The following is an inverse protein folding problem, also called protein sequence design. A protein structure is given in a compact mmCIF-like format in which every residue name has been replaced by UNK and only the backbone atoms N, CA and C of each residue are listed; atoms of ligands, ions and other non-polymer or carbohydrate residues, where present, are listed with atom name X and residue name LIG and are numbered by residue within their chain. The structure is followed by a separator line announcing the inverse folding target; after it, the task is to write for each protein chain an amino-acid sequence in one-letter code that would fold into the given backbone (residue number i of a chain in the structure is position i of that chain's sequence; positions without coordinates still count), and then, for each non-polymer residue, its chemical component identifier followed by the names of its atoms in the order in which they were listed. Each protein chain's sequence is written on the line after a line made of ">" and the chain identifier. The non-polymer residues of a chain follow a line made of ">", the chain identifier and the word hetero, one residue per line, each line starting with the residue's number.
data_IF_140297139845
#
_entry.id   IF_140297139845
#
_cell.length_a   1.000
_cell.length_b   1.000
_cell.length_c   1.000
_cell.angle_alpha   90.00
_cell.angle_beta   90.00
_cell.angle_gamma   90.00
#
_symmetry.space_group_name_H-M   'P 1'
#
loop_
_entity.id
_entity.type
_entity.pdbx_description
1 polymer ?
#
# COMPACT_ATOMS: atom_id res chain seq x y z
N UNK A 1 -1.06 3.03 15.66
CA UNK A 1 -0.28 4.10 16.65
C UNK A 1 -1.29 5.35 16.60
N UNK A 2 -1.57 5.99 16.06
CA UNK A 2 -2.58 7.32 16.19
C UNK A 2 -4.04 7.23 16.46
N UNK A 3 -4.58 6.26 16.29
CA UNK A 3 -5.94 6.06 17.19
C UNK A 3 -5.67 5.44 18.35
N UNK A 4 -4.75 4.65 18.98
CA UNK A 4 -4.23 3.93 20.29
C UNK A 4 -4.30 5.42 20.85
N UNK A 5 -3.37 6.54 20.10
CA UNK A 5 -3.14 7.79 20.77
C UNK A 5 -4.55 8.52 21.18
N UNK A 6 -5.20 8.75 20.43
CA UNK A 6 -6.30 9.18 20.18
C UNK A 6 -7.72 8.46 21.82
N UNK A 7 -7.45 7.12 21.49
CA UNK A 7 -8.21 6.45 22.58
C UNK A 7 -7.86 6.42 23.48
N UNK A 8 -6.61 6.73 24.25
CA UNK A 8 -6.36 7.12 25.99
C UNK A 8 -6.12 9.22 25.79
N UNK A 9 -6.44 9.64 24.85
CA UNK A 9 -6.23 10.93 24.98
C UNK A 9 -4.56 11.36 25.10
N UNK A 10 -3.75 10.63 24.50
CA UNK A 10 -2.20 10.54 24.52
C UNK A 10 -1.69 11.54 23.62
N UNK A 11 -1.19 12.77 23.81
CA UNK A 11 -0.95 13.70 22.97
C UNK A 11 0.85 12.72 22.18
N UNK A 12 0.65 12.35 20.64
CA UNK A 12 1.44 11.99 20.18
C UNK A 12 2.84 13.22 19.77
N UNK A 13 4.22 12.75 20.34
CA UNK A 13 5.26 13.70 19.97
C UNK A 13 4.79 13.88 18.16
N UNK A 14 5.40 15.19 17.78
CA UNK A 14 5.37 15.31 16.21
C UNK A 14 6.42 14.50 15.76
N UNK A 15 6.41 13.54 14.70
CA UNK A 15 6.81 13.06 13.56
C UNK A 15 6.97 11.49 14.55
N UNK A 16 6.28 11.33 15.68
CA UNK A 16 6.16 9.91 15.58
C UNK A 16 5.20 9.54 14.98
N UNK A 17 5.15 7.65 14.56
CA UNK A 17 4.12 7.44 13.92
C UNK A 17 3.53 8.23 12.45
N UNK A 18 4.64 8.65 11.84
CA UNK A 18 4.51 9.30 10.55
C UNK A 18 3.29 8.94 9.57
N UNK A 19 3.41 7.51 9.57
CA UNK A 19 2.41 6.46 8.80
C UNK A 19 1.12 6.00 9.10
N UNK A 20 0.65 6.94 10.18
CA UNK A 20 -0.34 6.36 10.83
C UNK A 20 -1.19 7.29 10.66
N UNK A 21 -2.82 6.46 10.44
CA UNK A 21 -3.67 7.73 10.38
C UNK A 21 -4.53 7.04 11.62
N UNK A 22 -5.29 8.55 12.23
CA UNK A 22 -6.25 8.55 13.33
C UNK A 22 -7.35 7.54 12.35
N UNK A 23 -7.62 6.41 13.00
CA UNK A 23 -9.04 5.44 12.61
C UNK A 23 -9.96 5.02 13.43
N UNK A 24 -10.37 6.30 14.86
CA UNK A 24 -10.43 5.91 15.90
C UNK A 24 -12.19 5.08 15.52
N UNK A 25 -12.73 6.10 15.10
CA UNK A 25 -14.42 6.11 14.45
C UNK A 25 -14.41 5.01 13.99
N UNK A 26 -13.56 4.77 12.84
CA UNK A 26 -13.78 2.99 12.04
C UNK A 26 -13.62 2.05 12.94
N UNK A 27 -12.87 1.63 14.17
CA UNK A 27 -12.06 0.89 14.93
C UNK A 27 -13.71 0.84 16.16
N UNK A 28 -14.07 1.63 16.56
CA UNK A 28 -15.58 1.52 16.93
C UNK A 28 -16.67 1.19 16.21
N UNK A 29 -16.67 1.48 15.25
CA UNK A 29 -18.10 0.90 14.12
C UNK A 29 -18.99 2.32 13.68
N UNK A 30 -18.60 3.68 14.29
CA UNK A 30 -18.62 5.12 13.78
C UNK A 30 -19.03 5.59 12.42
N UNK A 31 -17.63 5.45 11.99
CA UNK A 31 -17.45 6.14 10.68
C UNK A 31 -16.91 4.39 10.23
N UNK A 32 -17.47 4.37 8.67
CA UNK A 32 -17.09 3.37 7.19
C UNK A 32 -15.99 3.96 6.46
N UNK A 33 -15.55 5.42 6.78
CA UNK A 33 -14.65 5.64 5.63
C UNK A 33 -13.20 4.58 5.69
N UNK A 34 -13.65 4.61 3.87
CA UNK A 34 -11.97 3.71 4.04
C UNK A 34 -10.67 4.43 4.64
N UNK A 35 -9.68 3.95 4.79
CA UNK A 35 -8.37 4.51 4.28
C UNK A 35 -8.04 4.63 2.89
N UNK A 36 -7.33 5.81 2.45
CA UNK A 36 -7.37 6.35 1.31
C UNK A 36 -5.93 5.48 0.58
N UNK A 37 -5.37 5.23 0.60
CA UNK A 37 -4.42 4.02 0.85
C UNK A 37 -3.64 3.24 1.92
N UNK A 38 -2.97 2.01 1.04
CA UNK A 38 -2.09 1.19 2.61
C UNK A 38 -0.66 0.61 1.79
N UNK A 39 0.36 1.53 2.02
CA UNK A 39 1.80 0.61 1.40
C UNK A 39 2.05 -0.72 2.53
N UNK A 40 2.80 -1.76 1.91
CA UNK A 40 2.84 -3.08 1.80
C UNK A 40 4.44 -3.44 1.61
N UNK A 41 5.14 -3.71 2.32
CA UNK A 41 6.81 -3.97 1.82
C UNK A 41 6.75 -5.57 1.66
N UNK A 42 7.59 -6.24 1.16
CA UNK A 42 7.16 -7.92 0.79
C UNK A 42 8.79 -8.07 1.49
N UNK A 43 8.85 -9.39 2.18
CA UNK A 43 10.48 -9.60 2.23
C UNK A 43 11.53 -9.44 1.31
N UNK A 44 11.40 -9.46 -0.12
CA UNK A 44 12.00 -9.05 -1.40
C UNK A 44 12.22 -7.36 -1.22
N UNK A 45 11.84 -6.91 -0.18
CA UNK A 45 11.83 -5.23 -0.13
C UNK A 45 10.78 -4.10 -1.06
N UNK A 46 10.72 -5.64 -2.50
CA UNK A 46 9.09 -4.39 -3.55
C UNK A 46 7.94 -4.11 -2.59
N UNK A 47 7.57 -2.79 -2.66
CA UNK A 47 6.80 -2.09 -2.12
C UNK A 47 5.16 -2.18 -3.41
N UNK A 48 4.57 -2.41 -2.59
CA UNK A 48 3.27 -2.28 -3.19
C UNK A 48 2.16 -0.96 -2.37
N UNK A 49 1.26 -0.35 -3.35
CA UNK A 49 0.47 0.69 -2.98
C UNK A 49 -1.28 0.25 -2.85
N UNK A 50 -1.53 -0.44 -1.98
CA UNK A 50 -3.30 -0.12 -2.19
C UNK A 50 -4.15 0.75 -2.01
N UNK A 51 -5.10 0.98 -2.93
CA UNK A 51 -6.45 1.28 -2.79
C UNK A 51 -7.49 0.55 -2.70
N UNK A 52 -8.75 1.27 -2.03
CA UNK A 52 -9.80 0.64 -2.24
C UNK A 52 -10.19 -0.18 -3.47
N UNK A 53 -9.97 -0.06 -4.59
CA UNK A 53 -10.03 -0.79 -5.80
C UNK A 53 -9.38 -0.97 -6.78
N UNK A 54 -8.02 -0.73 -6.25
CA UNK A 54 -6.70 -0.98 -6.95
C UNK A 54 -5.22 -1.14 -5.73
N UNK A 55 -4.49 -1.79 -6.63
CA UNK A 55 -3.28 -2.10 -6.42
C UNK A 55 -2.49 -1.93 -7.47
N UNK A 56 -1.43 -1.23 -6.90
CA UNK A 56 0.02 -0.71 -7.91
C UNK A 56 1.07 -1.64 -7.18
N UNK A 57 1.88 -2.86 -7.69
CA UNK A 57 3.04 -3.42 -7.21
C UNK A 57 4.65 -2.89 -7.89
N UNK A 58 5.16 -2.40 -7.40
CA UNK A 58 6.32 -1.53 -8.24
C UNK A 58 7.49 -2.69 -8.72
N UNK A 59 8.15 -2.37 -10.08
CA UNK A 59 9.14 -3.35 -10.63
C UNK A 59 9.80 -3.57 -9.66
N UNK A 60 10.76 -5.05 -9.87
CA UNK A 60 11.44 -5.34 -8.82
C UNK A 60 12.25 -6.62 -9.49
N UNK A 61 13.52 -6.49 -9.37
CA UNK A 61 14.84 -7.33 -10.12
C UNK A 61 14.86 -9.10 -9.00
N UNK A 62 14.24 -9.11 -7.91
CA UNK A 62 13.62 -9.81 -7.15
C UNK A 62 13.18 -10.92 -8.12
N UNK A 63 14.20 -12.02 -7.66
CA UNK A 63 13.69 -13.39 -8.81
C UNK A 63 11.88 -13.60 -8.01
N UNK A 64 10.91 -14.21 -9.06
CA UNK A 64 9.80 -14.84 -8.99
C UNK A 64 9.37 -15.81 -8.19
N UNK A 65 10.19 -16.56 -7.55
CA UNK A 65 10.26 -17.58 -6.78
C UNK A 65 11.31 -17.65 -5.81
N UNK A 66 11.11 -18.11 -4.78
CA UNK A 66 11.50 -18.52 -3.85
C UNK A 66 12.36 -19.74 -3.92
N UNK A 67 13.40 -20.33 -3.85
CA UNK A 67 14.26 -21.90 -4.74
C UNK A 67 14.59 -22.25 -3.37
N UNK A 68 14.30 -21.54 -2.22
CA UNK A 68 15.02 -22.30 -1.13
C UNK A 68 13.36 -22.60 -0.36
N UNK A 69 13.55 -24.11 0.30
CA UNK A 69 12.13 -24.00 0.93
C UNK A 69 10.45 -24.39 0.06
N UNK A 70 9.59 -23.83 -0.04
CA UNK A 70 8.74 -24.30 -0.29
C UNK A 70 8.49 -23.94 -2.08
N UNK A 71 9.28 -23.36 -2.71
CA UNK A 71 8.65 -23.04 -3.87
C UNK A 71 7.73 -22.04 -4.13
N UNK A 72 7.59 -21.31 -3.33
CA UNK A 72 6.84 -19.90 -3.36
C UNK A 72 7.21 -19.03 -4.85
N UNK A 73 5.72 -18.70 -5.22
CA UNK A 73 5.60 -17.51 -5.86
C UNK A 73 6.08 -15.98 -5.48
N UNK A 74 6.52 -15.24 -5.36
CA UNK A 74 6.84 -14.07 -4.52
C UNK A 74 5.84 -13.19 -5.35
N UNK A 75 5.63 -13.13 -6.28
CA UNK A 75 4.41 -11.74 -7.45
C UNK A 75 5.63 -11.10 -7.96
N UNK A 76 7.22 -10.86 -7.56
CA UNK A 76 8.04 -10.07 -8.22
C UNK A 76 8.10 -9.82 -9.83
N UNK A 77 7.86 -8.80 -10.27
CA UNK A 77 8.47 -8.82 -11.89
C UNK A 77 8.72 -7.52 -12.08
N UNK A 78 9.81 -7.35 -13.19
CA UNK A 78 10.87 -6.93 -13.55
C UNK A 78 9.85 -5.24 -14.13
N UNK A 79 8.80 -5.26 -13.99
CA UNK A 79 7.34 -4.61 -15.04
C UNK A 79 6.66 -4.00 -13.94
N UNK A 80 6.31 -3.34 -14.07
CA UNK A 80 5.16 -2.24 -13.03
C UNK A 80 3.62 -3.30 -12.72
N UNK A 81 3.07 -3.62 -11.88
CA UNK A 81 1.85 -4.44 -12.00
C UNK A 81 0.72 -3.26 -11.56
N UNK A 82 -0.45 -3.51 -11.88
CA UNK A 82 -1.75 -3.23 -11.93
C UNK A 82 -2.76 -4.15 -11.85
N UNK A 83 -3.71 -4.16 -10.54
CA UNK A 83 -4.61 -4.79 -10.54
C UNK A 83 -5.72 -3.80 -10.07
N UNK A 84 -6.69 -4.55 -10.69
CA UNK A 84 -8.79 -3.98 -10.37
C UNK A 84 -9.29 -5.23 -9.12
N UNK A 85 -9.14 -4.55 -7.79
CA UNK A 85 -9.12 -5.42 -6.81
C UNK A 85 -11.19 -6.19 -6.78
N UNK A 86 -11.60 -5.00 -7.65
CA UNK A 86 -13.07 -5.14 -7.69
C UNK A 86 -13.39 -6.29 -8.30
N UNK A 87 -12.12 -6.83 -9.25
CA UNK A 87 -12.59 -8.02 -9.60
C UNK A 87 -12.13 -9.49 -9.16
N UNK A 88 -11.69 -9.45 -8.07
CA UNK A 88 -11.84 -10.22 -6.99
C UNK A 88 -10.53 -11.06 -6.60
N UNK A 89 -9.61 -10.83 -7.70
CA UNK A 89 -8.23 -11.69 -7.76
C UNK A 89 -7.34 -10.82 -8.45
N UNK A 90 -5.96 -11.17 -8.37
CA UNK A 90 -5.15 -10.55 -8.65
C UNK A 90 -4.54 -11.27 -10.08
N UNK A 91 -5.27 -11.58 -11.03
CA UNK A 91 -4.95 -12.49 -11.68
C UNK A 91 -3.94 -11.85 -13.26
N UNK A 92 -5.12 -10.67 -13.34
CA UNK A 92 -4.48 -10.18 -14.79
C UNK A 92 -3.69 -8.88 -14.18
N UNK A 93 -2.68 -8.68 -15.19
CA UNK A 93 -1.88 -7.04 -14.68
C UNK A 93 -2.11 -6.08 -15.84
N UNK A 94 -3.01 -5.52 -15.83
CA UNK A 94 -3.71 -3.98 -16.37
C UNK A 94 -2.60 -2.96 -16.52
N UNK A 95 -1.97 -2.97 -16.46
CA UNK A 95 -0.57 -1.73 -15.83
C UNK A 95 -0.46 -1.08 -17.49
N UNK A 96 -0.37 -1.99 -18.50
CA UNK A 96 -0.12 -1.61 -20.33
C UNK A 96 -1.57 -1.35 -20.65
N UNK A 97 -2.99 -1.25 -20.19
CA UNK A 97 -4.01 -0.75 -20.38
C UNK A 97 -4.67 0.56 -19.59
N UNK A 98 -3.48 0.71 -18.53
CA UNK A 98 -4.05 2.34 -17.56
C UNK A 98 -2.52 2.73 -17.48
N UNK A 99 -1.80 3.41 -18.30
CA UNK A 99 -1.03 4.11 -17.89
C UNK A 99 -0.62 5.25 -17.13
N UNK A 100 -2.24 6.26 -17.49
CA UNK A 100 -2.10 7.15 -16.27
C UNK A 100 -2.25 6.84 -15.17
N UNK A 101 -2.62 5.27 -14.91
CA UNK A 101 -3.33 5.36 -13.37
C UNK A 101 -1.47 5.05 -12.72
N UNK A 102 -0.60 3.93 -13.69
CA UNK A 102 0.94 3.82 -13.30
C UNK A 102 1.64 5.49 -13.16
N UNK A 103 1.30 6.23 -13.57
CA UNK A 103 1.91 7.49 -13.18
C UNK A 103 1.58 7.62 -11.65
N UNK A 104 -0.30 8.04 -11.52
CA UNK A 104 -0.31 8.50 -10.57
C UNK A 104 0.33 7.56 -8.85
N UNK A 105 -0.03 6.39 -9.16
CA UNK A 105 0.36 5.41 -8.37
C UNK A 105 1.97 5.63 -8.12
N UNK A 106 2.89 5.78 -9.15
CA UNK A 106 4.17 6.00 -9.19
C UNK A 106 4.38 7.48 -8.21
N UNK A 107 3.53 8.39 -8.71
CA UNK A 107 3.93 9.80 -8.42
C UNK A 107 3.59 9.70 -6.62
N UNK A 108 2.19 9.18 -5.82
CA UNK A 108 1.89 9.13 -4.70
C UNK A 108 3.03 7.85 -4.28
N UNK A 109 3.47 6.82 -4.51
CA UNK A 109 4.37 6.18 -3.59
C UNK A 109 5.85 6.93 -3.93
N UNK A 110 6.19 8.08 -4.45
CA UNK A 110 7.66 8.69 -4.90
C UNK A 110 7.19 9.84 -3.32
N UNK A 111 5.77 10.32 -3.41
CA UNK A 111 5.60 11.24 -1.88
C UNK A 111 5.52 10.84 -0.51
N UNK A 112 4.46 8.89 -0.76
CA UNK A 112 4.71 8.20 0.02
C UNK A 112 6.63 8.54 0.83
N UNK A 113 7.45 7.88 -0.19
CA UNK A 113 8.51 7.48 0.17
C UNK A 113 9.27 8.86 0.97
N UNK A 114 9.09 9.83 0.71
CA UNK A 114 9.90 11.63 0.96
C UNK A 114 9.26 11.74 2.19
N UNK A 115 7.70 11.03 2.77
CA UNK A 115 7.68 11.75 3.73
C UNK A 115 6.71 12.40 3.59
N UNK A 116 5.83 12.94 2.32
CA UNK A 116 5.16 14.14 2.53
C UNK A 116 3.56 13.91 1.93
N UNK A 117 3.30 12.18 1.80
CA UNK A 117 1.76 12.43 1.71
C UNK A 117 0.98 11.79 2.76
N UNK A 118 1.23 12.71 3.52
CA UNK A 118 -0.15 12.83 4.70
C UNK A 118 -0.84 13.48 4.25
N UNK A 119 -1.90 12.63 4.06
CA UNK A 119 -2.90 13.32 3.38
C UNK A 119 -3.99 14.06 4.99
N UNK A 120 -3.73 14.91 4.30
CA UNK A 120 -4.87 15.57 5.41
C UNK A 120 -6.52 15.26 5.49
#
# INVERSE_FOLDING_TARGET
>A
MASLGTLVDAKLPKHSAPDSFDRLDNLLGIDSTDRPWVVQCASSHTLSLRTKDWKYIEPSDAGPMITWGANVETGNLPIPQLYDLRKGMEKENLASQYPERIFDFQKLMREIKKGIAKLE
#
